data_IF_921495620455
#
_entry.id   IF_921495620455
#
_cell.length_a   1.000
_cell.length_b   1.000
_cell.length_c   1.000
_cell.angle_alpha   90.00
_cell.angle_beta   90.00
_cell.angle_gamma   90.00
#
_symmetry.space_group_name_H-M   'P 1'
#
loop_
_entity.id
_entity.type
_entity.pdbx_description
1 polymer ?
#
# COMPACT_ATOMS: atom_id res chain seq x y z
N UNK A 1 -41.40 16.49 -10.01
CA UNK A 1 -39.37 16.94 -9.74
C UNK A 1 -39.32 15.75 -9.05
N UNK A 2 -38.93 14.84 -9.50
CA UNK A 2 -38.51 13.92 -8.49
C UNK A 2 -36.84 13.19 -9.06
N UNK A 3 -35.71 14.26 -8.89
CA UNK A 3 -34.23 13.30 -9.37
C UNK A 3 -33.67 14.13 -7.98
N UNK A 4 -33.14 13.85 -6.74
CA UNK A 4 -32.45 14.05 -5.71
C UNK A 4 -32.50 13.90 -4.87
N UNK A 5 -32.67 12.77 -4.82
CA UNK A 5 -32.59 11.74 -3.61
C UNK A 5 -31.79 10.24 -3.30
N UNK A 6 -31.23 9.92 -4.68
CA UNK A 6 -30.08 9.16 -4.66
C UNK A 6 -29.30 9.09 -4.49
N UNK A 7 -28.49 10.34 -3.83
CA UNK A 7 -27.02 10.34 -3.97
C UNK A 7 -26.67 10.50 -3.03
N UNK A 8 -27.42 10.57 -2.17
CA UNK A 8 -26.81 10.80 -0.08
C UNK A 8 -26.33 9.83 0.26
N UNK A 9 -26.86 8.69 -0.12
CA UNK A 9 -26.74 7.40 0.57
C UNK A 9 -25.45 6.47 0.27
N UNK A 10 -25.16 6.29 -1.19
CA UNK A 10 -24.29 6.29 -1.65
C UNK A 10 -22.96 6.79 -1.74
N UNK A 11 -22.86 7.79 -1.55
CA UNK A 11 -21.81 9.05 -1.25
C UNK A 11 -21.12 8.75 0.25
N UNK A 12 -22.01 8.73 0.98
CA UNK A 12 -21.86 8.47 2.51
C UNK A 12 -21.21 7.20 2.92
N UNK A 13 -21.74 5.94 1.74
CA UNK A 13 -21.28 4.60 2.14
C UNK A 13 -19.88 4.73 1.34
N UNK A 14 -19.44 5.13 0.18
CA UNK A 14 -18.39 5.12 -0.11
C UNK A 14 -17.32 6.07 0.68
N UNK A 15 -17.68 7.06 1.22
CA UNK A 15 -16.80 8.12 2.07
C UNK A 15 -16.93 7.09 3.35
N UNK A 16 -17.44 6.24 3.78
CA UNK A 16 -16.80 5.31 4.92
C UNK A 16 -15.98 4.32 4.21
N UNK A 17 -16.28 3.98 3.37
CA UNK A 17 -15.18 2.75 2.79
C UNK A 17 -14.75 3.14 2.26
N UNK A 18 -14.10 4.21 2.18
CA UNK A 18 -12.86 5.05 1.65
C UNK A 18 -12.00 5.31 3.18
N UNK A 19 -12.40 5.84 4.25
CA UNK A 19 -11.88 5.67 5.40
C UNK A 19 -11.58 4.50 6.19
N UNK A 20 -12.56 3.46 6.01
CA UNK A 20 -11.95 2.18 6.31
C UNK A 20 -11.08 1.83 5.51
N UNK A 21 -11.10 2.17 4.24
CA UNK A 21 -9.64 1.52 3.19
C UNK A 21 -8.64 2.50 3.64
N UNK A 22 -8.72 3.58 4.27
CA UNK A 22 -7.60 4.70 4.44
C UNK A 22 -6.66 3.80 5.99
N UNK A 23 -7.87 3.67 6.94
CA UNK A 23 -7.46 3.14 7.94
C UNK A 23 -6.50 1.91 8.10
N UNK A 24 -7.48 1.11 7.00
CA UNK A 24 -6.67 0.02 6.37
C UNK A 24 -5.48 -0.11 5.88
N UNK A 25 -5.21 0.45 5.06
CA UNK A 25 -3.76 0.88 4.35
C UNK A 25 -2.71 1.94 5.09
N UNK A 26 -3.17 2.65 6.19
CA UNK A 26 -2.10 3.30 7.20
C UNK A 26 -1.73 2.19 8.33
N UNK A 27 -2.75 1.45 8.72
CA UNK A 27 -2.47 0.81 9.75
C UNK A 27 -1.22 0.13 9.91
N UNK A 28 -0.53 -0.13 11.40
CA UNK A 28 0.81 -1.06 11.20
C UNK A 28 0.26 -2.34 10.76
N UNK A 29 1.60 -3.25 10.48
CA UNK A 29 1.24 -4.72 9.34
C UNK A 29 1.04 -5.70 10.60
N UNK A 30 0.93 -4.85 11.71
CA UNK A 30 0.59 -6.38 12.92
C UNK A 30 -0.66 -6.29 13.55
N UNK A 31 -1.69 -5.52 13.15
CA UNK A 31 -2.79 -5.23 13.34
C UNK A 31 -3.57 -6.56 13.20
N UNK A 32 -4.74 -7.33 13.88
CA UNK A 32 -5.22 -8.11 13.83
C UNK A 32 -6.14 -8.10 12.60
N UNK A 33 -6.10 -7.25 11.49
CA UNK A 33 -7.09 -7.45 10.24
C UNK A 33 -6.47 -8.72 9.35
N UNK A 34 -6.89 -9.85 9.86
CA UNK A 34 -6.64 -11.07 9.48
C UNK A 34 -6.91 -10.96 7.85
N UNK A 35 -5.39 -11.18 7.19
CA UNK A 35 -5.22 -11.01 5.56
C UNK A 35 -6.21 -11.88 5.45
N UNK A 36 -7.35 -11.54 4.44
CA UNK A 36 -7.88 -13.16 3.37
C UNK A 36 -7.21 -14.04 3.22
N UNK A 37 -7.22 -15.36 4.16
CA UNK A 37 -6.94 -16.19 3.87
C UNK A 37 -6.75 -17.19 2.43
N UNK A 38 -5.33 -16.90 1.79
CA UNK A 38 -5.17 -17.85 0.54
C UNK A 38 -6.07 -17.54 -0.19
N UNK A 39 -6.05 -17.11 -1.48
CA UNK A 39 -6.06 -17.45 -3.19
C UNK A 39 -6.51 -16.29 -3.87
N UNK A 40 -6.59 -15.31 -3.30
CA UNK A 40 -6.82 -13.68 -3.87
C UNK A 40 -5.62 -12.92 -4.04
N UNK A 41 -4.52 -13.02 -3.93
CA UNK A 41 -3.43 -12.21 -3.29
C UNK A 41 -2.49 -12.04 -5.08
N UNK A 42 -2.74 -13.14 -5.58
CA UNK A 42 -2.28 -12.72 -7.43
C UNK A 42 -3.22 -12.31 -7.96
N UNK A 43 -4.68 -12.08 -7.63
CA UNK A 43 -5.65 -11.21 -8.21
C UNK A 43 -5.33 -9.97 -7.59
N UNK A 44 -5.25 -9.74 -6.48
CA UNK A 44 -5.27 -8.76 -5.57
C UNK A 44 -4.32 -7.92 -6.37
N UNK A 45 -2.81 -7.88 -7.00
CA UNK A 45 -2.22 -7.30 -7.82
C UNK A 45 -2.98 -6.75 -8.88
N UNK A 46 -3.45 -7.58 -9.45
CA UNK A 46 -4.19 -7.02 -11.29
C UNK A 46 -5.49 -6.38 -10.24
N UNK A 47 -6.26 -6.71 -9.49
CA UNK A 47 -7.62 -5.87 -9.06
C UNK A 47 -6.98 -4.38 -8.88
N UNK A 48 -6.02 -4.27 -7.72
CA UNK A 48 -4.97 -2.92 -7.91
C UNK A 48 -4.28 -1.89 -8.94
N UNK A 49 -4.24 -3.29 -10.15
CA UNK A 49 -3.58 -2.30 -10.98
C UNK A 49 -4.77 -1.46 -11.86
N UNK A 50 -6.16 -2.37 -11.77
CA UNK A 50 -7.82 -2.13 -12.00
C UNK A 50 -7.96 -1.00 -11.86
N UNK A 51 -8.09 -0.66 -10.39
CA UNK A 51 -8.67 0.52 -9.83
C UNK A 51 -7.50 1.15 -10.33
N UNK A 52 -6.10 1.64 -9.99
CA UNK A 52 -5.26 2.15 -10.46
C UNK A 52 -5.82 2.57 -11.66
N UNK A 53 -6.05 2.63 -13.03
CA UNK A 53 -6.49 2.53 -14.04
C UNK A 53 -7.75 3.53 -14.00
N UNK A 54 -9.00 3.09 -13.33
CA UNK A 54 -9.73 4.09 -12.91
C UNK A 54 -9.73 4.91 -11.88
N UNK A 55 -8.57 5.44 -11.83
CA UNK A 55 -8.20 6.45 -10.81
C UNK A 55 -8.97 6.32 -9.19
N UNK A 56 -9.51 5.07 -9.33
CA UNK A 56 -10.05 4.80 -7.64
C UNK A 56 -8.48 4.50 -7.08
N UNK A 57 -7.92 5.20 -6.32
CA UNK A 57 -6.53 5.39 -6.08
C UNK A 57 -6.75 4.54 -4.47
N UNK A 58 -7.75 4.71 -3.58
CA UNK A 58 -8.20 3.98 -2.49
C UNK A 58 -8.22 2.69 -2.45
N UNK A 59 -9.54 2.32 -3.83
CA UNK A 59 -9.68 1.06 -3.44
C UNK A 59 -8.05 0.19 -4.05
N UNK A 60 -7.35 0.61 -4.78
CA UNK A 60 -6.25 0.07 -5.37
C UNK A 60 -5.06 0.01 -4.65
N UNK A 61 -4.90 1.24 -3.36
CA UNK A 61 -4.27 1.27 -2.30
C UNK A 61 -4.63 0.14 -1.29
N UNK A 62 -5.41 -0.33 -0.58
CA UNK A 62 -5.95 -1.71 -0.36
C UNK A 62 -5.45 -2.68 -0.78
N UNK A 63 -6.02 -3.51 -2.19
CA UNK A 63 -5.40 -4.06 -3.32
C UNK A 63 -4.12 -4.42 -3.52
N UNK A 64 -3.38 -3.48 -3.56
CA UNK A 64 -1.81 -3.32 -3.52
C UNK A 64 -1.30 -3.53 -2.37
N UNK A 65 -1.94 -2.92 -1.24
CA UNK A 65 -1.46 -3.24 -0.12
C UNK A 65 -1.36 -4.54 0.32
N UNK A 66 -2.45 -5.59 0.03
CA UNK A 66 -2.95 -6.58 0.42
C UNK A 66 -1.55 -7.67 -0.62
N UNK A 67 -1.36 -7.26 -1.95
CA UNK A 67 -0.54 -7.86 -2.48
C UNK A 67 0.83 -7.87 -2.17
N UNK A 68 1.19 -6.49 -1.89
CA UNK A 68 2.73 -5.89 -0.82
C UNK A 68 2.82 -6.85 -0.03
N UNK A 69 1.92 -6.83 1.01
CA UNK A 69 1.98 -7.78 2.02
C UNK A 69 1.82 -9.33 1.64
N UNK A 70 1.84 -10.26 0.94
CA UNK A 70 1.89 -11.01 0.55
C UNK A 70 3.58 -11.66 -0.12
N UNK A 71 3.99 -10.54 -0.13
CA UNK A 71 5.63 -10.41 -0.59
C UNK A 71 5.81 -10.12 -2.31
N UNK A 72 4.31 -9.74 -2.91
CA UNK A 72 4.91 -9.13 -4.15
C UNK A 72 5.05 -7.93 -4.40
N UNK A 73 6.73 -7.88 -4.57
CA UNK A 73 8.26 -6.94 -4.93
C UNK A 73 7.36 -5.46 -5.69
N UNK A 74 6.86 -6.19 -6.99
CA UNK A 74 5.88 -4.77 -7.88
C UNK A 74 4.70 -4.19 -7.02
N UNK A 75 4.10 -4.78 -5.93
CA UNK A 75 3.16 -4.62 -5.42
C UNK A 75 3.72 -4.12 -3.97
N UNK A 76 4.94 -3.49 -3.80
CA UNK A 76 5.51 -2.98 -2.60
C UNK A 76 5.89 -1.78 -3.41
N UNK A 77 6.58 -1.66 -4.63
CA UNK A 77 6.44 -0.43 -5.19
C UNK A 77 6.12 0.37 -5.87
N UNK A 78 4.53 0.00 -6.24
CA UNK A 78 3.45 0.35 -6.23
C UNK A 78 2.91 1.25 -4.96
N UNK A 79 2.64 0.41 -3.68
CA UNK A 79 2.62 1.20 -2.83
C UNK A 79 3.36 2.20 -2.53
N UNK A 80 4.80 1.87 -2.55
CA UNK A 80 5.54 3.44 -2.17
C UNK A 80 5.45 4.30 -3.20
N UNK A 81 5.08 4.58 -4.26
CA UNK A 81 4.29 5.38 -4.72
C UNK A 81 3.02 5.94 -4.76
N UNK A 82 2.13 5.31 -4.35
CA UNK A 82 0.69 5.79 -4.00
C UNK A 82 1.28 6.56 -2.47
N UNK A 83 1.99 6.17 -1.64
CA UNK A 83 2.54 7.23 -0.40
C UNK A 83 3.20 8.20 -1.12
N UNK A 84 4.44 8.22 -1.93
CA UNK A 84 5.06 8.91 -2.35
C UNK A 84 3.86 10.48 -2.45
N UNK A 85 2.40 10.09 -3.74
CA UNK A 85 2.12 10.48 -4.02
C UNK A 85 0.83 11.47 -3.38
N UNK A 86 0.73 10.46 -2.81
CA UNK A 86 -0.65 10.71 -1.74
C UNK A 86 -2.05 10.08 -2.19
N UNK A 87 -1.72 8.88 -3.26
CA UNK A 87 -2.78 9.16 -4.06
C UNK A 87 -3.52 7.03 -2.94
N UNK A 88 -4.91 7.74 -2.43
CA UNK A 88 -5.63 7.13 -1.95
C UNK A 88 -5.10 6.81 -0.58
N UNK A 89 -3.92 7.19 -0.44
CA UNK A 89 -3.00 6.96 1.22
C UNK A 89 -2.91 8.30 1.48
N UNK A 90 -2.31 8.77 2.61
CA UNK A 90 -1.84 9.77 3.04
C UNK A 90 -0.72 10.15 2.70
N UNK A 91 0.04 11.20 1.92
CA UNK A 91 1.07 11.48 1.42
C UNK A 91 1.94 11.15 2.66
N UNK A 92 2.97 10.37 2.19
CA UNK A 92 4.17 10.27 3.02
C UNK A 92 5.48 9.63 2.40
N UNK A 93 6.62 10.55 2.21
CA UNK A 93 7.85 10.32 1.80
C UNK A 93 8.41 9.39 2.54
N UNK A 94 8.73 9.18 4.00
CA UNK A 94 8.97 8.35 4.74
C UNK A 94 8.23 6.67 4.49
N UNK A 95 7.16 6.71 4.71
CA UNK A 95 6.74 5.36 4.18
C UNK A 95 6.74 4.89 2.53
N UNK A 96 6.71 5.85 1.59
CA UNK A 96 6.83 5.84 0.45
C UNK A 96 8.43 5.16 0.54
N UNK A 97 9.43 5.61 0.96
CA UNK A 97 10.57 5.34 0.94
C UNK A 97 10.72 4.55 1.40
N UNK A 98 10.10 3.94 2.57
CA UNK A 98 10.60 2.22 3.03
C UNK A 98 10.53 1.80 2.31
N UNK A 99 8.52 1.00 1.68
CA UNK A 99 8.09 0.49 0.81
C UNK A 99 9.19 0.29 -0.40
N UNK A 100 9.71 1.81 -1.32
CA UNK A 100 10.36 1.45 -2.64
C UNK A 100 12.02 0.74 -1.99
N UNK A 101 12.76 1.08 -0.77
CA UNK A 101 13.93 0.09 -0.55
C UNK A 101 12.88 -1.29 0.16
N UNK A 102 12.28 -1.68 0.52
CA UNK A 102 12.37 -2.61 0.28
C UNK A 102 11.62 -3.99 -1.36
N UNK A 103 10.86 -2.90 -2.09
CA UNK A 103 10.93 -3.30 -3.30
C UNK A 103 12.30 -3.51 -4.32
N UNK A 104 13.31 -2.37 -3.82
CA UNK A 104 14.54 -2.60 -4.73
C UNK A 104 15.45 -3.71 -3.75
N UNK A 105 15.02 -4.04 -2.66
CA UNK A 105 15.90 -4.85 -2.20
C UNK A 105 15.91 -6.25 -2.34
N UNK A 106 14.52 -6.62 -2.83
CA UNK A 106 14.06 -7.82 -3.98
C UNK A 106 14.13 -7.63 -5.66
N UNK A 107 14.42 -6.14 -6.02
CA UNK A 107 15.16 -6.81 -7.68
C UNK A 107 14.15 -5.81 -8.38
N UNK A 108 13.61 -4.89 -7.91
CA UNK A 108 12.87 -3.85 -8.38
C UNK A 108 13.56 -2.70 -8.61
N UNK A 109 14.43 -2.49 -9.91
CA UNK A 109 15.13 -1.98 -10.06
C UNK A 109 14.78 -0.22 -10.53
N UNK A 110 13.58 -0.74 -11.18
CA UNK A 110 12.42 1.15 -10.96
C UNK A 110 12.07 1.99 -9.45
N UNK A 111 12.52 0.96 -8.62
CA UNK A 111 12.48 1.49 -7.29
C UNK A 111 13.48 2.10 -6.61
N UNK A 112 14.59 2.31 -7.69
CA UNK A 112 15.97 3.30 -7.17
C UNK A 112 15.77 4.22 -7.68
N UNK A 113 15.24 4.29 -9.08
CA UNK A 113 14.61 5.80 -9.51
C UNK A 113 14.28 6.79 -8.84
N UNK A 114 13.22 6.18 -7.74
CA UNK A 114 12.15 6.99 -7.03
C UNK A 114 12.83 7.00 -5.80
N UNK A 115 13.69 6.14 -5.45
CA UNK A 115 14.29 6.35 -4.06
C UNK A 115 15.29 7.79 -4.04
N UNK A 116 15.85 7.76 -5.40
CA UNK A 116 16.73 8.54 -6.00
C UNK A 116 16.10 10.06 -5.52
N UNK A 117 14.87 10.27 -6.11
CA UNK A 117 14.18 11.38 -6.46
C UNK A 117 13.22 12.26 -5.02
N UNK A 118 13.02 10.50 -3.95
CA UNK A 118 12.86 11.29 -2.54
C UNK A 118 13.74 11.39 -1.77
N UNK A 119 14.98 10.88 -2.22
CA UNK A 119 16.19 11.19 -1.03
C UNK A 119 16.28 12.90 -0.91
N UNK A 120 16.32 13.95 -1.54
CA UNK A 120 16.20 15.10 -1.40
C UNK A 120 15.14 15.90 -0.48
N UNK A 121 14.00 15.09 -0.27
CA UNK A 121 12.84 15.73 0.34
C UNK A 121 12.69 15.18 1.51
N UNK A 122 13.94 14.13 2.06
CA UNK A 122 14.08 13.82 3.11
C UNK A 122 15.46 13.64 3.95
N UNK A 123 15.66 14.22 5.07
CA UNK A 123 16.94 13.94 6.26
C UNK A 123 17.36 12.98 6.35
N UNK A 124 18.72 12.86 6.47
CA UNK A 124 19.62 11.78 6.62
C UNK A 124 19.15 11.04 7.72
N UNK A 125 18.41 11.42 8.78
CA UNK A 125 18.21 10.54 9.69
C UNK A 125 16.45 10.04 9.59
N UNK A 126 15.60 10.78 8.38
CA UNK A 126 14.76 9.64 8.48
C UNK A 126 14.89 8.89 7.21
N UNK A 127 16.00 8.91 6.77
CA UNK A 127 16.52 8.05 5.64
C UNK A 127 16.86 6.83 6.08
N UNK A 128 17.62 6.94 7.37
CA UNK A 128 17.72 5.74 7.86
C UNK A 128 16.79 5.34 8.77
N UNK A 129 15.86 6.00 9.20
CA UNK A 129 14.72 5.32 9.97
C UNK A 129 13.98 4.27 8.94
N UNK A 130 13.99 4.77 7.51
CA UNK A 130 12.97 4.32 6.89
C UNK A 130 13.81 2.98 6.09
N UNK A 131 14.96 3.15 5.96
CA UNK A 131 15.73 1.87 5.56
C UNK A 131 15.50 0.79 6.95
N UNK A 132 15.68 0.98 7.95
CA UNK A 132 15.23 0.48 9.33
C UNK A 132 13.63 -0.34 9.29
N UNK A 133 12.99 0.42 9.16
CA UNK A 133 11.59 0.59 8.77
C UNK A 133 11.78 -0.77 7.74
N UNK A 134 12.06 0.01 6.66
CA UNK A 134 11.99 -1.30 5.56
C UNK A 134 12.39 -2.65 5.93
N UNK A 135 13.59 -3.21 6.76
CA UNK A 135 13.87 -4.03 7.30
C UNK A 135 12.62 -5.16 7.92
N UNK A 136 12.15 -3.98 9.04
CA UNK A 136 11.20 -4.61 9.48
C UNK A 136 10.05 -4.97 9.04
N UNK A 137 9.68 -4.47 8.20
CA UNK A 137 8.92 -4.65 7.08
C UNK A 137 9.17 -6.24 6.23
N UNK A 138 10.07 -6.15 6.15
CA UNK A 138 10.53 -7.52 5.05
C UNK A 138 10.31 -8.40 6.28
N UNK A 139 10.95 -8.37 7.51
CA UNK A 139 10.63 -9.60 8.39
C UNK A 139 9.40 -9.97 8.73
N UNK A 140 8.10 -8.91 9.04
CA UNK A 140 7.13 -8.92 8.84
C UNK A 140 6.92 -9.86 7.59
N UNK A 141 6.34 -9.59 6.33
CA UNK A 141 5.91 -9.93 5.21
C UNK A 141 6.75 -11.46 5.56
N UNK A 142 7.72 -11.80 5.73
CA UNK A 142 7.96 -13.09 5.68
C UNK A 142 7.62 -13.71 6.81
N UNK A 143 7.52 -13.25 8.08
CA UNK A 143 6.52 -14.33 9.25
C UNK A 143 5.17 -14.25 8.70
N UNK A 144 4.46 -13.46 8.25
CA UNK A 144 3.35 -13.92 7.47
C UNK A 144 3.28 -14.87 6.47
N UNK A 145 4.06 -14.99 5.75
CA UNK A 145 4.34 -15.70 4.49
C UNK A 145 4.04 -17.64 5.40
N UNK A 146 5.63 -17.69 6.41
CA UNK A 146 5.53 -18.98 7.32
C UNK A 146 4.68 -19.05 7.81
N UNK A 147 3.46 -18.20 8.75
CA UNK A 147 2.49 -18.84 9.86
C UNK A 147 1.75 -18.94 9.20
N UNK A 148 1.14 -19.35 7.99
CA UNK A 148 0.05 -20.40 7.25
C UNK A 148 -0.15 -21.79 8.02
N UNK A 149 -0.68 -22.08 9.00
CA UNK A 149 -0.92 -23.74 9.10
C UNK A 149 -1.45 -24.63 7.63
N UNK A 150 -0.54 -25.78 7.54
CA UNK A 150 -1.22 -27.04 6.42
C UNK A 150 -2.78 -27.24 7.45
#
# INVERSE_FOLDING_TARGET
>A
MEKSQLDNSTSHDLEQQLLNVLEFVTAPINSEARLPETTDTAQAYKKGLYYLKEQSYPLAAKWIRLAAMSGDHKAQFYLGLLFVKGQGVPQSAFHGMAWLVLANSQGVGAAQEMIEQIKPHLSTKRIKDAQCYAATLYEQIHQLQFLSPE
#
